data_IF_254422981433
#
_entry.id   IF_254422981433
#
_cell.length_a   1.000
_cell.length_b   1.000
_cell.length_c   1.000
_cell.angle_alpha   90.00
_cell.angle_beta   90.00
_cell.angle_gamma   90.00
#
_symmetry.space_group_name_H-M   'P 1'
#
loop_
_entity.id
_entity.type
_entity.pdbx_description
1 polymer ?
#
# COMPACT_ATOMS: atom_id res chain seq x y z
N UNK A 1 36.91 21.25 57.44
CA UNK A 1 37.26 20.93 56.78
C UNK A 1 36.54 19.43 56.19
N UNK A 2 36.28 18.96 55.44
CA UNK A 2 35.10 17.57 55.04
C UNK A 2 34.12 18.49 54.33
N UNK A 3 33.77 18.53 53.28
CA UNK A 3 33.58 17.56 51.66
C UNK A 3 31.93 16.80 51.79
N UNK A 4 31.69 16.94 50.74
CA UNK A 4 30.63 16.53 50.04
C UNK A 4 28.99 16.35 50.06
N UNK A 5 28.38 16.48 49.27
CA UNK A 5 27.99 15.50 47.90
C UNK A 5 27.20 16.31 46.93
N UNK A 6 27.63 16.38 45.49
CA UNK A 6 26.65 16.77 44.55
C UNK A 6 25.98 15.21 43.77
N UNK A 7 24.73 15.80 44.23
CA UNK A 7 23.96 14.16 43.76
C UNK A 7 23.61 14.19 42.20
N UNK A 8 24.76 14.17 41.20
CA UNK A 8 24.36 13.88 39.75
C UNK A 8 23.44 12.77 39.81
N UNK A 9 21.99 13.20 39.45
CA UNK A 9 20.89 12.20 38.86
C UNK A 9 21.13 12.17 37.54
N UNK A 10 21.37 11.40 36.57
CA UNK A 10 21.61 11.76 35.33
C UNK A 10 20.88 10.81 34.69
N UNK A 11 20.09 11.14 33.60
CA UNK A 11 19.20 10.66 33.06
C UNK A 11 18.89 9.43 32.63
N UNK A 12 18.69 7.86 33.18
CA UNK A 12 18.93 6.96 33.12
C UNK A 12 17.64 6.51 32.02
N UNK A 13 17.00 6.99 31.74
CA UNK A 13 15.20 6.85 30.82
C UNK A 13 15.39 7.03 29.83
N UNK A 14 16.55 8.39 29.36
CA UNK A 14 16.58 8.45 27.47
C UNK A 14 17.22 7.67 27.24
N UNK A 15 18.39 7.32 27.48
CA UNK A 15 19.29 6.10 26.84
C UNK A 15 18.41 4.82 26.98
N UNK A 16 17.62 4.42 27.65
CA UNK A 16 16.95 3.23 27.62
C UNK A 16 16.07 3.18 26.66
N UNK A 17 14.80 4.54 26.60
CA UNK A 17 14.56 4.55 25.53
C UNK A 17 15.02 4.71 24.08
N UNK A 18 16.04 5.35 24.02
CA UNK A 18 16.58 4.99 22.60
C UNK A 18 17.33 3.76 22.29
N UNK A 19 17.76 3.25 23.21
CA UNK A 19 18.31 1.77 22.88
C UNK A 19 17.22 0.75 22.58
N UNK A 20 15.65 0.93 23.00
CA UNK A 20 14.96 0.27 22.75
C UNK A 20 14.79 0.77 21.42
N UNK A 21 14.63 1.65 21.01
CA UNK A 21 14.29 2.04 19.54
C UNK A 21 15.29 1.66 18.72
N UNK A 22 16.26 1.78 19.24
CA UNK A 22 17.40 1.43 18.41
C UNK A 22 17.77 -0.04 18.53
N UNK A 23 16.97 -0.93 19.23
CA UNK A 23 16.54 -2.43 19.10
C UNK A 23 15.54 -2.84 17.80
N UNK A 24 14.66 -2.04 18.38
CA UNK A 24 13.59 -2.28 17.18
C UNK A 24 13.31 -1.96 15.91
N UNK A 25 14.45 -0.97 15.75
CA UNK A 25 14.89 -0.67 14.48
C UNK A 25 15.96 -1.57 13.96
N UNK A 26 16.39 -2.55 14.44
CA UNK A 26 17.41 -3.64 14.19
C UNK A 26 16.68 -5.34 13.99
N UNK A 27 15.15 -5.27 14.45
CA UNK A 27 14.49 -6.11 14.26
C UNK A 27 14.43 -6.67 12.74
N UNK A 28 14.91 -7.35 12.39
CA UNK A 28 14.13 -7.98 10.87
C UNK A 28 13.32 -7.58 10.38
N UNK A 29 11.82 -8.21 11.16
CA UNK A 29 10.34 -7.91 10.52
C UNK A 29 10.07 -6.24 11.06
N UNK A 30 10.99 -5.41 11.79
CA UNK A 30 10.77 -3.94 11.61
C UNK A 30 11.49 -3.70 10.55
N UNK A 31 12.53 -3.76 10.16
CA UNK A 31 12.90 -3.78 8.58
C UNK A 31 12.31 -4.20 7.47
N UNK A 32 11.88 -5.03 7.58
CA UNK A 32 11.47 -5.63 6.06
C UNK A 32 9.53 -5.04 6.28
N UNK A 33 9.16 -4.32 7.68
CA UNK A 33 7.82 -4.08 7.18
C UNK A 33 8.22 -2.38 6.78
N UNK A 34 9.18 -2.17 7.47
CA UNK A 34 10.08 -0.12 7.10
C UNK A 34 10.26 -0.39 5.46
N UNK A 35 10.86 -1.33 5.26
CA UNK A 35 11.28 -1.20 3.77
C UNK A 35 9.95 -1.41 2.59
N UNK A 36 8.92 -2.26 3.08
CA UNK A 36 7.76 -2.54 2.12
C UNK A 36 6.75 -1.31 2.29
N UNK A 37 6.47 -0.32 3.65
CA UNK A 37 5.85 0.47 3.33
C UNK A 37 6.71 1.75 2.80
N UNK A 38 7.92 1.84 2.54
CA UNK A 38 8.34 2.93 2.06
C UNK A 38 8.40 2.45 0.32
N UNK A 39 8.27 1.20 -0.16
CA UNK A 39 7.80 0.30 -1.63
C UNK A 39 6.73 0.93 -1.89
N UNK A 40 5.54 0.43 -0.84
CA UNK A 40 4.06 0.93 -1.06
C UNK A 40 3.79 2.38 -1.50
N UNK A 41 4.34 3.03 -0.50
CA UNK A 41 4.59 4.47 -1.03
C UNK A 41 5.23 5.47 -2.11
N UNK A 42 6.45 4.76 -2.45
CA UNK A 42 6.72 5.18 -3.73
C UNK A 42 5.96 4.75 -5.11
N UNK A 43 5.59 3.50 -4.74
CA UNK A 43 4.79 2.79 -5.87
C UNK A 43 3.11 3.75 -5.99
N UNK A 44 2.82 4.18 -4.84
CA UNK A 44 1.41 5.21 -4.90
C UNK A 44 1.74 6.04 -5.51
N UNK A 45 3.13 7.20 -5.47
CA UNK A 45 3.30 7.91 -6.18
C UNK A 45 3.52 7.85 -8.11
N UNK A 46 3.74 6.70 -8.30
CA UNK A 46 3.91 6.08 -9.55
C UNK A 46 2.49 5.46 -10.50
N UNK A 47 1.78 4.72 -9.38
CA UNK A 47 0.57 4.26 -9.52
C UNK A 47 0.13 3.92 -8.75
N UNK A 48 -0.86 4.74 -8.39
CA UNK A 48 -1.70 4.28 -7.42
C UNK A 48 -2.30 3.36 -7.14
N UNK A 49 -2.98 2.28 -8.18
CA UNK A 49 -3.46 1.02 -8.80
C UNK A 49 -2.33 0.35 -8.07
N UNK A 50 -1.98 0.30 -8.78
CA UNK A 50 -0.33 -0.67 -8.24
C UNK A 50 -0.55 -0.65 -7.01
N UNK A 51 -0.27 0.35 -6.61
CA UNK A 51 0.21 0.33 -4.76
C UNK A 51 -1.25 -0.01 -3.98
N UNK A 52 -2.57 0.73 -4.46
CA UNK A 52 -3.92 -0.05 -3.72
C UNK A 52 -3.85 -1.32 -3.60
N UNK A 53 -3.47 -2.37 -5.28
CA UNK A 53 -3.72 -3.58 -5.42
C UNK A 53 -2.67 -4.54 -4.30
N UNK A 54 -1.42 -4.02 -4.50
CA UNK A 54 -0.76 -4.50 -3.10
C UNK A 54 -0.79 -4.48 -2.06
N UNK A 55 -1.11 -3.35 -1.45
CA UNK A 55 -1.70 -2.83 0.01
C UNK A 55 -2.79 -3.87 0.29
N UNK A 56 -4.08 -4.31 -0.55
CA UNK A 56 -5.03 -4.56 0.13
C UNK A 56 -4.79 -6.25 0.08
N UNK A 57 -4.05 -6.48 -0.90
CA UNK A 57 -3.38 -8.03 -1.10
C UNK A 57 -3.24 -8.25 0.24
N UNK A 58 -2.08 -7.92 1.16
CA UNK A 58 -1.00 -7.84 2.42
C UNK A 58 -2.35 -7.88 3.53
N UNK A 59 -3.49 -6.96 3.07
CA UNK A 59 -4.22 -6.87 4.49
C UNK A 59 -5.22 -8.05 4.38
N UNK A 60 -5.15 -8.71 3.17
CA UNK A 60 -6.21 -10.05 3.06
C UNK A 60 -5.15 -11.30 3.61
N UNK A 61 -3.89 -10.91 3.55
CA UNK A 61 -2.38 -11.90 3.60
C UNK A 61 -2.73 -13.13 2.68
N UNK A 62 -2.84 -12.95 1.46
CA UNK A 62 -2.65 -13.85 -0.03
C UNK A 62 -1.63 -12.89 -0.68
N UNK A 63 -0.74 -14.64 -1.24
CA UNK A 63 0.20 -14.61 -2.32
C UNK A 63 -0.38 -13.36 -3.98
N UNK A 64 0.69 -12.81 -4.19
CA UNK A 64 0.31 -12.92 -5.32
C UNK A 64 0.32 -14.02 -6.25
N UNK A 65 0.45 -15.07 -6.22
CA UNK A 65 0.19 -16.19 -6.88
C UNK A 65 -1.28 -16.85 -6.47
N UNK A 66 -1.57 -16.41 -5.35
CA UNK A 66 -3.40 -16.79 -4.89
C UNK A 66 -4.55 -15.73 -5.66
N UNK A 67 -3.70 -14.40 -5.51
CA UNK A 67 -4.84 -13.26 -6.24
C UNK A 67 -4.18 -13.75 -7.76
N UNK A 68 -3.26 -14.46 -8.22
CA UNK A 68 -3.20 -14.27 -9.93
C UNK A 68 -4.10 -15.94 -10.73
N UNK A 69 -4.29 -16.76 -9.56
CA UNK A 69 -5.10 -17.94 -9.74
C UNK A 69 -6.78 -17.89 -9.73
N UNK A 70 -6.85 -16.68 -8.66
CA UNK A 70 -8.65 -16.41 -8.17
C UNK A 70 -8.93 -15.29 -9.53
N UNK A 71 -8.24 -14.33 -10.08
CA UNK A 71 -8.47 -13.65 -11.04
C UNK A 71 -7.93 -14.40 -12.49
N UNK A 72 -7.53 -15.57 -12.93
CA UNK A 72 -7.52 -16.06 -13.68
C UNK A 72 -6.50 -14.89 -14.68
N UNK A 73 -5.24 -14.67 -14.08
CA UNK A 73 -4.36 -14.88 -14.95
C UNK A 73 -2.67 -14.87 -14.41
N UNK A 74 -1.72 -15.18 -15.13
CA UNK A 74 -0.36 -15.53 -14.11
C UNK A 74 0.35 -14.31 -13.07
N UNK A 75 0.93 -15.27 -12.60
CA UNK A 75 2.15 -14.60 -11.48
C UNK A 75 2.83 -13.42 -11.82
N UNK A 76 4.00 -13.48 -13.77
CA UNK A 76 4.39 -12.43 -13.51
C UNK A 76 3.22 -11.57 -13.72
N UNK A 77 2.43 -11.61 -14.18
CA UNK A 77 1.31 -10.71 -15.10
C UNK A 77 1.23 -9.76 -13.21
N UNK A 78 0.97 -10.34 -12.12
CA UNK A 78 0.35 -9.84 -10.56
C UNK A 78 1.77 -9.32 -10.51
N UNK A 79 3.06 -9.75 -10.56
CA UNK A 79 4.33 -9.29 -10.30
C UNK A 79 4.54 -7.79 -10.91
N UNK A 80 4.04 -7.85 -12.59
CA UNK A 80 4.54 -6.73 -12.88
C UNK A 80 3.44 -5.49 -12.66
N UNK A 81 2.16 -5.63 -12.25
CA UNK A 81 1.25 -4.94 -12.15
C UNK A 81 1.42 -4.44 -10.63
N UNK A 82 2.08 -4.82 -9.33
CA UNK A 82 1.89 -4.82 -8.38
C UNK A 82 3.86 -4.11 -8.26
N UNK A 83 4.10 -4.06 -9.58
CA UNK A 83 5.76 -3.07 -9.66
C UNK A 83 5.59 -1.88 -10.52
N UNK A 84 4.39 -2.10 -10.51
CA UNK A 84 3.84 -0.20 -11.25
C UNK A 84 3.95 -0.18 -12.68
N UNK A 85 4.48 -1.83 -13.23
CA UNK A 85 5.33 -2.06 -14.79
C UNK A 85 4.31 -1.60 -16.17
N UNK A 86 2.41 -2.15 -15.05
CA UNK A 86 1.92 -2.80 -16.24
C UNK A 86 0.21 -2.40 -15.72
N UNK A 87 -0.49 -1.84 -16.68
CA UNK A 87 -1.91 -1.10 -16.21
C UNK A 87 -2.60 -2.52 -17.06
N UNK A 88 -3.46 -3.35 -16.15
CA UNK A 88 -4.15 -4.12 -16.67
C UNK A 88 -5.83 -3.27 -17.23
N UNK A 89 -6.14 -4.06 -18.45
CA UNK A 89 -7.27 -3.56 -19.12
C UNK A 89 -8.85 -3.82 -17.90
N UNK A 90 -9.93 -3.27 -18.16
CA UNK A 90 -10.52 -2.79 -17.21
C UNK A 90 -11.11 -4.23 -16.90
N UNK A 91 -11.97 -4.95 -17.87
CA UNK A 91 -12.13 -6.28 -17.04
C UNK A 91 -11.44 -6.92 -16.65
N UNK A 92 -10.35 -7.09 -16.65
CA UNK A 92 -9.31 -7.86 -15.86
C UNK A 92 -8.57 -6.80 -13.97
N UNK A 93 -9.32 -5.90 -14.52
CA UNK A 93 -8.83 -5.04 -13.07
C UNK A 93 -10.11 -5.35 -12.59
N UNK A 94 -11.26 -5.30 -13.23
CA UNK A 94 -12.61 -5.77 -12.19
C UNK A 94 -12.52 -7.07 -11.71
N UNK A 95 -12.10 -8.27 -11.98
CA UNK A 95 -11.54 -9.31 -12.22
C UNK A 95 -10.83 -9.34 -10.57
N UNK A 96 -9.75 -9.08 -10.52
CA UNK A 96 -8.27 -8.55 -9.44
C UNK A 96 -9.08 -7.53 -8.32
N UNK A 97 -10.32 -6.73 -8.92
CA UNK A 97 -10.56 -6.04 -7.28
C UNK A 97 -11.89 -6.66 -6.75
N UNK A 98 -12.08 -7.53 -7.45
CA UNK A 98 -13.36 -9.03 -6.68
C UNK A 98 -12.74 -9.84 -6.12
N UNK A 99 -11.43 -9.77 -6.19
CA UNK A 99 -10.83 -11.32 -5.39
C UNK A 99 -10.39 -10.36 -4.43
N UNK A 100 -10.06 -9.75 -4.39
CA UNK A 100 -9.81 -8.66 -3.13
C UNK A 100 -10.90 -8.11 -2.52
N UNK A 101 -12.29 -8.40 -2.67
CA UNK A 101 -13.46 -8.24 -2.20
C UNK A 101 -13.53 -6.62 -2.42
N UNK A 102 -13.29 -6.38 -3.48
CA UNK A 102 -13.52 -4.78 -3.91
C UNK A 102 -14.55 -4.65 -5.07
N UNK A 103 -15.04 -3.58 -5.17
CA UNK A 103 -15.94 -3.57 -6.69
C UNK A 103 -15.45 -1.94 -7.09
N UNK A 104 -15.16 -2.57 -8.62
CA UNK A 104 -14.89 -1.47 -9.93
C UNK A 104 -15.35 -0.19 -9.71
N UNK A 105 -15.18 0.87 -9.45
CA UNK A 105 -16.18 2.13 -10.19
C UNK A 105 -15.19 2.78 -11.22
N UNK A 106 -15.69 3.75 -11.94
CA UNK A 106 -15.66 4.63 -13.35
C UNK A 106 -16.02 5.69 -12.83
N UNK A 107 -15.42 6.69 -12.75
CA UNK A 107 -15.44 8.22 -12.72
C UNK A 107 -15.35 9.35 -14.40
N UNK A 108 -16.63 9.99 -14.71
CA UNK A 108 -16.30 10.78 -15.25
C UNK A 108 -16.38 11.73 -14.70
N UNK A 109 -15.44 12.87 -15.02
CA UNK A 109 -15.54 14.45 -14.94
C UNK A 109 -15.93 15.31 -16.33
N UNK A 110 -16.61 15.73 -16.51
CA UNK A 110 -17.02 16.88 -17.47
C UNK A 110 -16.95 18.37 -16.75
N UNK A 111 -15.63 18.87 -17.70
CA UNK A 111 -15.38 20.17 -16.97
C UNK A 111 -16.33 20.95 -18.18
N UNK A 112 -16.64 22.14 -17.31
CA UNK A 112 -17.72 23.18 -17.03
C UNK A 112 -16.27 24.63 -17.04
N UNK A 113 -16.63 25.35 -18.05
CA UNK A 113 -16.28 26.66 -17.78
C UNK A 113 -16.59 27.58 -17.38
N UNK A 114 -15.81 28.14 -16.01
CA UNK A 114 -16.50 28.85 -15.20
C UNK A 114 -17.29 28.16 -13.98
N UNK A 115 -17.05 27.09 -13.74
CA UNK A 115 -18.37 26.20 -12.98
C UNK A 115 -17.58 25.42 -12.16
N UNK A 116 -17.65 24.27 -11.41
CA UNK A 116 -17.31 23.42 -10.29
C UNK A 116 -17.54 22.46 -11.29
N UNK A 117 -16.62 21.03 -11.72
CA UNK A 117 -16.52 20.06 -12.48
C UNK A 117 -17.88 19.23 -12.15
N UNK A 118 -18.46 19.06 -13.06
CA UNK A 118 -19.80 18.10 -12.77
C UNK A 118 -18.81 16.13 -12.92
N UNK A 119 -19.02 15.54 -11.84
CA UNK A 119 -18.66 14.01 -11.80
C UNK A 119 -20.03 13.13 -11.61
N UNK A 120 -19.63 12.03 -12.98
CA UNK A 120 -20.80 10.99 -12.47
C UNK A 120 -19.86 9.73 -12.14
N UNK A 121 -19.86 8.63 -10.95
CA UNK A 121 -19.06 7.47 -10.81
C UNK A 121 -20.38 6.31 -11.20
N UNK A 122 -19.88 5.71 -11.57
CA UNK A 122 -20.57 4.17 -11.64
C UNK A 122 -20.38 3.22 -12.10
N UNK A 123 -20.93 2.28 -12.29
CA UNK A 123 -19.69 0.58 -11.80
C UNK A 123 -20.02 0.18 -13.36
N UNK A 124 -18.77 -0.23 -13.30
CA UNK A 124 -18.39 -0.62 -14.92
C UNK A 124 -19.26 -1.75 -15.77
N UNK A 125 -19.32 -1.44 -17.25
CA UNK A 125 -20.48 -2.75 -17.10
C UNK A 125 -20.10 -3.49 -17.63
N UNK A 126 -21.21 -4.72 -17.74
CA UNK A 126 -20.36 -5.81 -17.99
C UNK A 126 -20.50 -5.69 -19.14
N UNK A 127 -19.45 -6.08 -19.67
CA UNK A 127 -19.15 -6.39 -21.39
C UNK A 127 -19.49 -7.42 -21.79
N UNK A 128 -21.18 -7.33 -22.47
CA UNK A 128 -20.85 -8.64 -23.28
C UNK A 128 -20.80 -9.05 -24.08
N UNK A 129 -19.72 -10.29 -24.25
CA UNK A 129 -18.55 -11.26 -24.84
C UNK A 129 -19.97 -11.24 -25.97
N UNK A 130 -19.28 -10.12 -27.43
CA UNK A 130 -19.86 -10.13 -28.66
C UNK A 130 -19.01 -11.55 -29.50
#
# INVERSE_FOLDING_TARGET
MSAEANNRVSPKGKAAAQAARGRARRSEGYREASDEYAAIRELRERNWIAAHIRERRYELDLTQQEVAERAGTSHSFISKLEGGEHIPTIPVLKRILAVLDEELLIGIERRVANDEPEREIARVPDLVSA
#
